data_IF_194340679639
#
_entry.id   IF_194340679639
#
_cell.length_a   1.000
_cell.length_b   1.000
_cell.length_c   1.000
_cell.angle_alpha   90.00
_cell.angle_beta   90.00
_cell.angle_gamma   90.00
#
_symmetry.space_group_name_H-M   'P 1'
#
loop_
_entity.id
_entity.type
_entity.pdbx_description
1 polymer ?
#
# COMPACT_ATOMS: atom_id res chain seq x y z
N UNK A 1 -18.26 -15.74 16.79
CA UNK A 1 -18.68 -14.57 17.09
C UNK A 1 -17.52 -13.75 15.72
N UNK A 2 -18.78 -13.67 14.87
CA UNK A 2 -18.70 -12.63 13.81
C UNK A 2 -18.70 -10.96 13.89
N UNK A 3 -17.45 -10.75 15.15
CA UNK A 3 -17.16 -8.91 15.34
C UNK A 3 -16.21 -8.79 14.24
N UNK A 4 -16.23 -7.45 13.46
CA UNK A 4 -15.27 -6.61 12.78
C UNK A 4 -13.85 -6.60 13.30
N UNK A 5 -13.63 -6.43 14.21
CA UNK A 5 -12.51 -6.35 15.21
C UNK A 5 -11.61 -7.99 15.35
N UNK A 6 -12.24 -8.87 15.13
CA UNK A 6 -11.77 -10.33 14.93
C UNK A 6 -10.94 -10.61 13.60
N UNK A 7 -11.58 -9.57 12.59
CA UNK A 7 -11.03 -10.39 11.40
C UNK A 7 -9.68 -10.53 11.23
N UNK A 8 -8.54 -9.53 11.88
CA UNK A 8 -7.36 -9.50 11.68
C UNK A 8 -6.86 -10.97 11.94
N UNK A 9 -7.28 -11.27 13.49
CA UNK A 9 -6.93 -12.41 13.90
C UNK A 9 -6.78 -14.03 12.97
N UNK A 10 -8.12 -13.84 12.08
CA UNK A 10 -8.15 -14.78 10.77
C UNK A 10 -6.83 -14.71 9.86
N UNK A 11 -6.10 -13.84 9.83
CA UNK A 11 -5.05 -13.18 8.88
C UNK A 11 -4.02 -12.96 9.25
N UNK A 12 -3.62 -13.99 10.63
CA UNK A 12 -2.00 -13.18 11.20
C UNK A 12 -0.86 -12.76 10.66
N UNK A 13 -0.04 -11.87 10.95
CA UNK A 13 0.93 -11.02 10.08
C UNK A 13 1.52 -12.43 9.37
N UNK A 14 1.79 -13.46 10.52
CA UNK A 14 3.07 -14.72 9.87
C UNK A 14 2.60 -15.64 8.75
N UNK A 15 0.98 -15.27 8.34
CA UNK A 15 0.06 -16.12 6.99
C UNK A 15 0.85 -15.42 5.77
N UNK A 16 1.31 -13.56 5.84
CA UNK A 16 1.42 -13.00 4.99
C UNK A 16 2.84 -13.47 4.84
N UNK A 17 3.85 -12.92 5.53
CA UNK A 17 4.83 -13.99 5.44
C UNK A 17 5.42 -14.95 5.01
N UNK A 18 4.64 -15.87 5.59
CA UNK A 18 5.08 -17.21 4.75
C UNK A 18 4.32 -17.22 3.23
N UNK A 19 3.53 -16.37 3.06
CA UNK A 19 3.08 -16.40 1.60
C UNK A 19 4.27 -16.33 1.24
N UNK A 20 4.85 -14.46 1.09
CA UNK A 20 5.74 -14.06 0.60
C UNK A 20 7.25 -14.91 0.61
N UNK A 21 7.97 -15.24 1.74
CA UNK A 21 8.71 -16.08 1.51
C UNK A 21 8.21 -17.44 0.30
N UNK A 22 7.33 -17.91 0.62
CA UNK A 22 7.04 -19.20 -0.24
C UNK A 22 7.07 -18.51 -2.20
N UNK A 23 7.16 -17.64 -1.96
CA UNK A 23 6.55 -17.14 -3.61
C UNK A 23 7.64 -16.93 -3.70
N UNK A 24 8.86 -16.08 -2.89
CA UNK A 24 9.89 -15.38 -3.22
C UNK A 24 11.49 -16.81 -3.33
N UNK A 25 10.94 -17.93 -2.16
CA UNK A 25 11.53 -19.29 -2.79
C UNK A 25 11.55 -19.58 -4.30
N UNK A 26 10.04 -19.75 -4.37
CA UNK A 26 10.26 -20.20 -6.00
C UNK A 26 10.46 -19.21 -7.10
N UNK A 27 10.25 -18.06 -6.99
CA UNK A 27 11.15 -17.21 -7.87
C UNK A 27 12.68 -17.52 -7.73
N UNK A 28 13.72 -17.64 -6.79
CA UNK A 28 15.04 -18.04 -6.75
C UNK A 28 15.04 -18.90 -7.53
N UNK A 29 13.93 -19.54 -7.51
CA UNK A 29 14.52 -21.10 -8.19
C UNK A 29 14.18 -21.13 -9.68
N UNK A 30 13.07 -20.50 -10.18
CA UNK A 30 12.64 -19.98 -11.50
C UNK A 30 13.42 -18.78 -12.24
N UNK A 31 14.42 -17.69 -11.60
CA UNK A 31 15.02 -16.63 -11.74
C UNK A 31 14.14 -16.01 -12.47
N UNK A 32 13.41 -15.48 -12.15
CA UNK A 32 11.98 -14.63 -12.12
C UNK A 32 11.87 -13.36 -11.53
N UNK A 33 11.63 -12.04 -12.16
CA UNK A 33 11.18 -11.10 -11.31
C UNK A 33 9.99 -11.09 -10.25
N UNK A 34 10.09 -10.14 -9.31
CA UNK A 34 8.93 -10.47 -8.39
C UNK A 34 8.41 -9.11 -8.51
N UNK A 35 7.58 -8.77 -8.38
CA UNK A 35 6.39 -7.52 -7.62
C UNK A 35 5.15 -7.93 -6.37
N UNK A 36 5.64 -7.74 -5.30
CA UNK A 36 5.06 -8.09 -4.24
C UNK A 36 3.94 -6.69 -3.69
N UNK A 37 2.47 -7.06 -4.25
CA UNK A 37 1.51 -6.22 -3.69
C UNK A 37 0.95 -5.90 -2.56
N UNK A 38 0.88 -4.56 -1.89
CA UNK A 38 0.07 -4.37 -0.80
C UNK A 38 0.70 -5.20 1.10
N UNK A 39 2.37 -4.80 0.53
CA UNK A 39 2.86 -5.61 1.92
C UNK A 39 2.14 -4.54 3.15
N UNK A 40 2.24 -5.60 4.51
CA UNK A 40 1.34 -4.58 5.53
C UNK A 40 2.05 -5.04 7.09
N UNK A 41 3.09 -5.80 7.06
CA UNK A 41 3.40 -6.16 8.27
C UNK A 41 4.83 -6.01 8.40
N UNK A 42 5.91 -6.11 9.58
CA UNK A 42 7.17 -6.39 9.95
C UNK A 42 7.20 -7.65 9.59
N UNK A 43 7.04 -8.95 9.66
CA UNK A 43 7.32 -9.80 9.62
C UNK A 43 7.50 -10.15 8.25
N UNK A 44 6.72 -9.66 6.77
CA UNK A 44 6.64 -9.05 5.60
C UNK A 44 8.36 -8.72 5.22
N UNK A 45 8.35 -7.61 5.78
CA UNK A 45 9.58 -7.19 6.00
C UNK A 45 11.37 -7.97 5.45
N UNK A 46 11.15 -8.80 6.95
CA UNK A 46 12.31 -9.47 7.30
C UNK A 46 12.31 -10.77 6.23
N UNK A 47 11.03 -11.32 6.07
CA UNK A 47 11.24 -11.91 4.69
C UNK A 47 11.88 -11.70 3.19
N UNK A 48 11.12 -10.22 3.04
CA UNK A 48 12.05 -9.59 1.91
C UNK A 48 13.28 -8.96 2.03
N UNK A 49 13.75 -9.00 3.36
CA UNK A 49 15.48 -8.55 3.53
C UNK A 49 16.12 -9.66 3.07
N UNK A 50 15.68 -10.53 3.27
CA UNK A 50 16.07 -12.15 3.64
C UNK A 50 16.59 -12.46 2.45
N UNK A 51 15.94 -12.32 1.59
CA UNK A 51 15.79 -12.86 -0.15
C UNK A 51 16.92 -11.53 -0.78
N UNK A 52 16.72 -10.43 -0.83
CA UNK A 52 17.45 -9.45 -1.24
C UNK A 52 18.98 -9.33 -0.45
N UNK A 53 18.93 -9.88 1.09
CA UNK A 53 20.68 -10.42 1.42
C UNK A 53 21.08 -11.59 0.87
N UNK A 54 20.01 -12.31 0.16
CA UNK A 54 20.64 -13.31 -0.26
C UNK A 54 20.89 -13.47 -2.32
N UNK A 55 20.07 -12.55 -2.58
CA UNK A 55 20.39 -11.99 -4.17
C UNK A 55 19.82 -12.90 -5.20
N UNK A 56 19.08 -13.98 -4.50
CA UNK A 56 18.64 -14.93 -5.46
C UNK A 56 17.21 -15.03 -6.06
N UNK A 57 16.85 -13.58 -5.97
CA UNK A 57 15.84 -12.80 -6.92
C UNK A 57 16.02 -11.79 -7.46
N UNK A 58 15.84 -11.87 -9.37
CA UNK A 58 16.75 -10.87 -10.15
C UNK A 58 16.30 -9.57 -9.70
N UNK A 59 15.03 -9.23 -9.69
CA UNK A 59 14.17 -8.03 -9.56
C UNK A 59 13.18 -8.34 -8.34
N UNK A 60 13.60 -7.45 -7.15
CA UNK A 60 12.23 -7.79 -6.35
C UNK A 60 11.54 -6.40 -6.23
N UNK A 61 10.46 -6.04 -6.39
CA UNK A 61 9.74 -4.84 -6.19
C UNK A 61 8.82 -4.71 -5.03
N UNK A 62 8.67 -4.32 -3.81
CA UNK A 62 7.28 -4.07 -2.81
C UNK A 62 6.77 -3.18 -2.96
N UNK A 63 5.57 -3.52 -2.72
CA UNK A 63 4.30 -1.90 -2.59
C UNK A 63 3.63 -2.26 -1.24
N UNK A 64 3.26 -1.24 -0.64
CA UNK A 64 2.46 -0.85 0.34
C UNK A 64 1.54 0.25 -0.21
N UNK A 65 0.38 0.21 0.53
CA UNK A 65 -0.87 1.17 0.09
C UNK A 65 -1.13 2.28 1.23
N UNK A 66 -1.75 3.20 0.76
CA UNK A 66 -1.70 4.54 1.40
C UNK A 66 -2.77 3.92 3.07
N UNK A 67 -3.83 3.63 3.13
CA UNK A 67 -4.49 2.72 3.92
C UNK A 67 -3.55 2.22 4.77
N UNK A 68 -2.69 1.21 4.56
CA UNK A 68 -1.83 0.76 5.82
C UNK A 68 -0.45 1.55 6.46
N UNK A 69 -0.43 3.04 5.83
CA UNK A 69 0.44 3.62 6.08
C UNK A 69 -0.16 4.95 6.85
N UNK A 70 -1.65 5.01 7.02
CA UNK A 70 -2.33 5.83 7.84
C UNK A 70 -3.40 5.22 8.81
N UNK A 71 -3.83 4.32 8.62
CA UNK A 71 -4.90 3.42 9.60
C UNK A 71 -4.35 2.72 10.38
N UNK A 72 -4.52 1.98 11.36
CA UNK A 72 -4.45 0.75 12.22
C UNK A 72 -5.66 -0.09 12.88
N UNK A 73 -5.87 -1.34 12.89
CA UNK A 73 -6.75 -2.57 13.09
C UNK A 73 -7.90 -1.55 14.19
N UNK A 74 -7.47 -0.46 14.81
CA UNK A 74 -8.69 0.03 16.05
C UNK A 74 -9.77 0.58 14.99
N UNK A 75 -9.48 0.94 13.94
CA UNK A 75 -10.44 0.91 12.67
C UNK A 75 -11.98 0.39 12.24
N UNK A 76 -11.05 -1.01 12.65
CA UNK A 76 -12.53 -2.34 12.58
C UNK A 76 -13.09 -2.09 13.79
N UNK A 77 -12.82 -1.73 14.84
CA UNK A 77 -14.17 -1.44 16.00
C UNK A 77 -14.52 0.10 15.61
N UNK A 78 -14.06 0.81 15.44
CA UNK A 78 -14.54 2.31 14.70
C UNK A 78 -15.63 2.55 13.74
N UNK A 79 -15.14 1.80 12.63
CA UNK A 79 -16.06 1.48 11.35
C UNK A 79 -16.74 0.29 10.81
N UNK A 80 -16.58 -0.57 11.63
CA UNK A 80 -16.85 -1.97 11.48
C UNK A 80 -16.35 -2.36 10.15
N UNK A 81 -17.26 -3.47 9.46
CA UNK A 81 -16.86 -3.50 7.97
C UNK A 81 -16.28 -2.61 6.53
N UNK A 82 -16.25 -1.78 7.25
CA UNK A 82 -16.01 -0.87 6.54
C UNK A 82 -14.68 -0.07 6.16
N UNK A 83 -14.04 -1.01 7.29
CA UNK A 83 -12.55 -0.86 7.31
C UNK A 83 -12.02 -2.54 7.26
N UNK A 84 -13.06 -2.92 6.79
CA UNK A 84 -12.13 -4.27 6.05
C UNK A 84 -11.09 -4.28 4.81
N UNK A 85 -10.15 -4.80 4.87
CA UNK A 85 -8.94 -4.77 4.18
C UNK A 85 -8.60 -6.30 4.00
N UNK A 86 -7.98 -6.22 2.71
CA UNK A 86 -7.65 -7.73 2.54
C UNK A 86 -6.09 -7.52 1.74
N UNK A 87 -4.55 -7.79 2.52
CA UNK A 87 -4.84 -8.25 3.75
C UNK A 87 -5.53 -7.00 4.77
N UNK A 88 -5.65 -7.51 6.24
CA UNK A 88 -6.14 -7.01 7.02
C UNK A 88 -5.42 -5.29 7.48
N UNK A 89 -5.67 -4.43 7.85
CA UNK A 89 -5.20 -3.37 9.03
C UNK A 89 -4.46 -3.83 9.89
N UNK A 90 -3.03 -3.63 9.84
CA UNK A 90 -2.00 -4.23 10.98
C UNK A 90 -2.07 -2.86 12.21
N UNK A 91 -1.25 -3.58 13.69
CA UNK A 91 -0.93 -2.30 14.25
C UNK A 91 -0.18 -1.29 14.12
N UNK A 92 -0.68 -0.50 14.93
CA UNK A 92 0.61 0.53 14.92
C UNK A 92 1.73 0.55 14.85
N UNK A 93 2.76 -0.62 15.30
CA UNK A 93 4.27 -1.19 14.93
C UNK A 93 4.36 -1.53 13.54
N UNK A 94 3.81 -1.96 13.02
CA UNK A 94 3.55 -2.35 11.80
C UNK A 94 3.37 -1.11 10.85
N UNK A 95 2.77 -0.55 10.99
CA UNK A 95 2.76 1.12 10.28
C UNK A 95 3.95 1.69 10.28
N UNK A 96 4.59 2.01 11.36
CA UNK A 96 6.19 2.50 11.69
C UNK A 96 6.98 1.79 11.23
N UNK A 97 6.70 0.54 10.67
CA UNK A 97 7.67 -0.26 10.37
C UNK A 97 7.69 -0.08 8.61
N UNK A 98 6.57 -0.28 8.45
CA UNK A 98 6.33 0.62 6.77
C UNK A 98 6.79 1.39 6.29
N UNK A 99 7.00 2.61 7.66
CA UNK A 99 7.20 3.93 7.16
C UNK A 99 9.03 4.01 7.11
N UNK A 100 9.59 3.07 8.15
CA UNK A 100 11.28 2.63 8.02
C UNK A 100 11.36 2.60 6.47
N UNK A 101 10.61 1.47 6.48
CA UNK A 101 11.17 0.14 5.04
C UNK A 101 11.07 1.46 3.99
N UNK A 102 10.24 2.21 3.82
CA UNK A 102 9.93 2.98 2.80
C UNK A 102 11.01 4.42 2.80
N UNK A 103 11.73 4.81 4.25
CA UNK A 103 12.94 5.50 4.02
C UNK A 103 14.14 4.91 3.37
N UNK A 104 14.00 3.32 3.71
CA UNK A 104 14.98 2.36 3.62
C UNK A 104 15.09 2.15 2.35
N UNK A 105 14.36 2.77 1.51
CA UNK A 105 14.04 1.37 0.26
C UNK A 105 13.60 0.25 0.08
N UNK A 106 12.76 -0.09 1.24
CA UNK A 106 12.85 -1.53 1.11
C UNK A 106 11.31 -1.64 0.50
N UNK A 107 10.84 -0.15 0.73
CA UNK A 107 9.39 -0.51 -0.26
C UNK A 107 9.45 0.57 -1.17
N UNK A 108 9.59 0.36 -2.57
CA UNK A 108 9.86 0.75 -3.97
C UNK A 108 8.39 1.80 -4.13
N UNK A 109 7.13 0.93 -3.84
CA UNK A 109 6.02 1.64 -4.56
C UNK A 109 5.04 1.89 -3.42
N UNK A 110 4.11 2.96 -3.81
CA UNK A 110 2.77 3.20 -2.74
C UNK A 110 2.07 2.97 -4.10
N UNK A 111 0.90 2.36 -3.86
CA UNK A 111 -0.44 1.93 -4.94
C UNK A 111 -1.49 1.94 -4.13
N UNK A 112 -2.54 2.43 -4.70
CA UNK A 112 -4.11 2.85 -3.81
C UNK A 112 -4.43 1.48 -3.65
N UNK A 113 -4.84 0.33 -4.78
CA UNK A 113 -4.95 -0.91 -4.07
C UNK A 113 -6.86 -0.96 -4.19
N UNK A 114 -7.41 0.04 -4.85
CA UNK A 114 -8.88 0.46 -4.99
C UNK A 114 -9.63 -0.60 -5.43
N UNK A 115 -10.35 -0.57 -4.10
CA UNK A 115 -11.73 -1.87 -4.69
C UNK A 115 -12.65 -1.05 -5.02
N UNK A 116 -13.14 -0.85 -5.72
CA UNK A 116 -14.34 -0.08 -6.19
C UNK A 116 -15.72 -0.76 -5.43
N UNK A 117 -16.11 -0.69 -4.36
CA UNK A 117 -17.56 -1.33 -3.94
C UNK A 117 -18.75 -0.41 -3.49
N UNK A 118 -19.78 -0.27 -3.93
CA UNK A 118 -20.44 0.62 -4.06
C UNK A 118 -21.29 0.15 -2.66
N UNK A 119 -20.53 1.39 -1.75
CA UNK A 119 -20.86 1.41 -0.31
C UNK A 119 -22.22 2.81 0.22
N UNK A 120 -23.28 1.51 0.28
CA UNK A 120 -23.61 2.58 1.07
C UNK A 120 -23.43 1.54 2.66
N UNK A 121 -22.99 2.62 3.13
CA UNK A 121 -22.62 1.80 4.31
C UNK A 121 -24.05 0.79 5.10
N UNK A 122 -25.01 1.33 4.84
CA UNK A 122 -26.47 0.50 5.37
C UNK A 122 -26.65 -0.41 4.57
N UNK A 123 -26.00 -1.03 3.33
CA UNK A 123 -26.19 -2.28 2.89
C UNK A 123 -25.66 -3.56 3.44
N UNK A 124 -26.94 -4.77 3.22
CA UNK A 124 -27.20 -6.01 4.01
C UNK A 124 -25.91 -6.45 3.93
N UNK A 125 -24.72 -6.09 2.66
CA UNK A 125 -23.74 -7.11 2.64
C UNK A 125 -22.58 -6.67 3.44
N UNK A 126 -22.99 -5.03 4.01
CA UNK A 126 -21.97 -5.10 5.15
C UNK A 126 -22.06 -5.28 6.74
N UNK A 127 -23.27 -6.40 6.62
CA UNK A 127 -23.85 -6.52 8.04
C UNK A 127 -22.84 -8.10 8.84
N UNK A 128 -22.62 -8.65 7.55
CA UNK A 128 -21.80 -9.90 7.95
C UNK A 128 -20.40 -9.95 8.12
N UNK A 129 -19.56 -9.67 8.63
CA UNK A 129 -18.00 -9.88 8.45
C UNK A 129 -16.89 -10.68 7.40
N UNK A 130 -17.91 -11.64 7.59
CA UNK A 130 -16.82 -12.80 6.59
C UNK A 130 -17.68 -12.36 5.08
N UNK A 131 -18.39 -12.09 4.90
CA UNK A 131 -19.14 -11.66 3.52
C UNK A 131 -19.21 -10.35 3.36
N UNK A 132 -19.05 -9.32 4.00
CA UNK A 132 -18.84 -8.16 3.51
C UNK A 132 -17.54 -7.86 2.59
N UNK A 133 -17.82 -7.83 1.59
CA UNK A 133 -16.10 -7.18 0.77
C UNK A 133 -15.37 -6.08 1.37
N UNK A 134 -13.95 -6.37 0.63
CA UNK A 134 -12.88 -5.70 1.32
C UNK A 134 -12.12 -4.60 0.43
N UNK A 135 -11.57 -3.86 1.11
CA UNK A 135 -11.11 -2.90 0.14
C UNK A 135 -11.38 -1.63 0.01
N UNK A 136 -10.81 -0.54 -0.42
CA UNK A 136 -11.43 0.82 0.04
C UNK A 136 -11.50 1.65 -1.25
N UNK A 137 -12.26 2.57 -1.51
CA UNK A 137 -11.60 3.54 -2.82
C UNK A 137 -10.96 4.19 -1.93
N UNK A 138 -9.85 4.90 -3.70
CA UNK A 138 -8.65 5.36 -2.61
C UNK A 138 -7.44 5.95 -4.04
N UNK A 139 -8.29 5.86 -5.18
CA UNK A 139 -7.50 6.24 -6.28
C UNK A 139 -6.84 7.60 -6.54
N UNK A 140 -8.31 8.59 -6.58
CA UNK A 140 -8.38 9.93 -6.19
C UNK A 140 -7.66 10.98 -4.73
N UNK A 141 -7.53 9.67 -3.58
CA UNK A 141 -6.68 10.34 -2.38
C UNK A 141 -5.32 9.76 -2.06
N UNK A 142 -4.89 8.93 -3.60
CA UNK A 142 -3.77 7.92 -3.61
C UNK A 142 -2.09 9.33 -2.96
N UNK A 143 -2.64 10.79 -3.73
CA UNK A 143 -1.37 11.41 -3.86
C UNK A 143 -1.56 12.16 -2.75
N UNK A 144 -3.03 12.66 -2.16
CA UNK A 144 -3.01 13.95 -1.24
C UNK A 144 -2.57 13.31 0.00
N UNK A 145 -3.16 11.65 0.30
CA UNK A 145 -2.93 11.10 1.54
C UNK A 145 -1.32 10.61 1.76
N UNK A 146 -0.65 10.64 0.99
CA UNK A 146 0.66 9.64 0.94
C UNK A 146 1.50 11.18 0.94
N UNK A 147 1.05 12.45 0.19
CA UNK A 147 1.49 13.62 0.81
C UNK A 147 1.52 14.07 2.01
N UNK A 148 0.20 14.07 2.77
CA UNK A 148 -0.03 14.48 3.79
C UNK A 148 0.72 13.44 4.97
N UNK A 149 0.51 12.62 4.59
CA UNK A 149 1.19 11.76 5.78
C UNK A 149 2.56 11.21 5.61
N UNK A 150 3.13 11.49 4.60
CA UNK A 150 4.71 11.47 4.15
C UNK A 150 5.33 12.55 4.49
N UNK A 151 4.85 14.00 3.65
CA UNK A 151 5.88 15.20 3.49
C UNK A 151 5.64 16.27 4.34
N UNK A 152 3.84 16.41 4.36
CA UNK A 152 3.69 17.53 5.87
C UNK A 152 4.09 16.58 6.85
N UNK A 153 4.12 15.34 7.18
CA UNK A 153 4.47 15.07 8.94
C UNK A 153 6.44 14.75 8.71
N UNK A 154 6.84 15.27 7.84
CA UNK A 154 8.29 14.94 8.00
C UNK A 154 8.72 13.57 7.61
N UNK A 155 8.45 12.40 7.40
CA UNK A 155 8.43 10.81 7.33
C UNK A 155 9.30 10.47 6.29
N UNK A 156 9.31 11.40 5.20
CA UNK A 156 9.75 11.15 3.68
C UNK A 156 9.95 12.41 3.16
N UNK A 157 11.05 12.81 1.95
CA UNK A 157 11.14 13.97 1.41
C UNK A 157 10.86 14.20 -0.22
N UNK A 158 9.93 14.74 -0.53
CA UNK A 158 9.73 15.09 -2.16
C UNK A 158 10.12 13.88 -3.10
N UNK A 159 11.54 13.78 -2.63
CA UNK A 159 12.10 13.16 -4.48
C UNK A 159 11.88 11.79 -3.38
N UNK A 160 11.75 10.88 -2.25
CA UNK A 160 11.10 9.63 -2.31
C UNK A 160 9.64 9.54 -2.68
N UNK A 161 8.74 10.50 -2.24
CA UNK A 161 7.47 10.51 -3.03
C UNK A 161 8.01 10.12 -4.25
N UNK A 162 8.05 11.02 -5.12
CA UNK A 162 8.37 11.06 -6.50
C UNK A 162 8.37 9.67 -7.41
N UNK A 163 9.67 8.94 -6.30
CA UNK A 163 9.93 7.92 -6.53
C UNK A 163 8.99 6.68 -6.31
N UNK A 164 8.26 6.49 -4.85
CA UNK A 164 7.80 5.75 -4.68
C UNK A 164 6.11 6.23 -5.78
N UNK A 165 5.54 6.86 -6.42
CA UNK A 165 4.42 6.89 -7.31
C UNK A 165 4.13 7.21 -8.86
N UNK A 166 5.12 7.51 -8.97
CA UNK A 166 5.88 7.76 -10.36
C UNK A 166 7.27 6.93 -11.00
N UNK A 167 8.69 7.12 -10.52
CA UNK A 167 9.86 6.45 -10.95
C UNK A 167 9.41 5.37 -10.94
N UNK A 168 9.72 4.63 -10.05
CA UNK A 168 9.55 3.32 -9.59
C UNK A 168 8.43 2.05 -10.19
N UNK A 169 7.26 2.99 -10.16
CA UNK A 169 6.23 2.12 -10.67
C UNK A 169 6.40 2.09 -12.56
N UNK A 170 7.22 3.09 -12.87
CA UNK A 170 7.04 3.31 -14.41
C UNK A 170 8.67 2.04 -14.55
N UNK A 171 9.65 2.16 -13.57
CA UNK A 171 10.47 1.34 -13.91
C UNK A 171 10.05 0.18 -14.18
N UNK A 172 8.99 -0.91 -13.14
CA UNK A 172 8.68 -1.87 -12.59
C UNK A 172 7.92 -2.52 -13.74
N UNK A 173 7.18 -1.39 -14.64
CA UNK A 173 6.03 -1.89 -15.52
C UNK A 173 6.56 -1.47 -16.92
N UNK A 174 8.40 -1.26 -17.03
CA UNK A 174 8.79 -1.20 -18.41
C UNK A 174 8.08 0.37 -19.38
N UNK A 175 7.88 1.07 -18.51
CA UNK A 175 7.16 2.46 -19.10
C UNK A 175 8.77 3.54 -18.74
N UNK A 176 9.31 3.17 -17.99
CA UNK A 176 10.42 4.19 -17.73
C UNK A 176 11.31 4.30 -19.14
N UNK A 177 12.13 5.66 -19.32
CA UNK A 177 12.05 6.96 -19.24
C UNK A 177 10.73 7.01 -20.22
N UNK A 178 10.15 6.55 -20.44
CA UNK A 178 8.88 7.30 -21.56
C UNK A 178 7.48 8.00 -20.21
N UNK A 179 7.43 7.18 -19.36
CA UNK A 179 6.89 7.61 -18.14
C UNK A 179 7.78 7.82 -16.84
N UNK A 180 7.37 8.21 -15.44
CA UNK A 180 8.08 8.43 -14.56
C UNK A 180 9.26 9.81 -14.05
N UNK A 181 9.21 10.49 -15.33
CA UNK A 181 10.34 11.46 -14.88
C UNK A 181 10.06 12.71 -16.39
N UNK A 182 10.33 13.76 -15.94
CA UNK A 182 10.41 14.81 -16.81
C UNK A 182 12.18 15.26 -17.90
N UNK A 183 12.45 14.09 -17.63
CA UNK A 183 13.73 14.20 -18.96
C UNK A 183 13.50 14.74 -20.12
N UNK A 184 14.07 15.35 -21.31
CA UNK A 184 13.98 15.20 -22.87
C UNK A 184 13.80 14.50 -23.12
N UNK A 185 12.95 14.38 -24.08
CA UNK A 185 11.99 13.03 -24.69
C UNK A 185 10.91 12.06 -24.07
N UNK A 186 10.82 12.53 -22.51
CA UNK A 186 9.66 11.78 -21.83
C UNK A 186 8.50 12.49 -22.59
N UNK A 187 7.45 12.09 -21.69
CA UNK A 187 5.74 12.38 -22.15
C UNK A 187 6.16 13.05 -21.08
N UNK A 188 5.38 14.66 -21.48
CA UNK A 188 5.02 15.46 -20.45
C UNK A 188 3.71 15.03 -19.10
N UNK A 189 3.56 14.54 -18.77
CA UNK A 189 3.03 14.39 -17.37
C UNK A 189 3.30 14.99 -15.97
N UNK A 190 2.98 16.34 -15.95
CA UNK A 190 2.72 16.93 -14.80
C UNK A 190 2.35 17.39 -13.84
N UNK A 191 2.38 17.47 -12.96
CA UNK A 191 1.30 17.32 -11.63
C UNK A 191 1.99 18.91 -10.92
N UNK A 192 0.92 19.77 -10.79
CA UNK A 192 2.16 20.75 -9.70
C UNK A 192 0.70 20.77 -8.53
N UNK A 193 1.79 21.29 -7.69
CA UNK A 193 1.55 20.80 -5.82
C UNK A 193 1.46 22.33 -5.45
N UNK A 194 0.42 22.67 -5.05
CA UNK A 194 0.64 23.69 -4.11
C UNK A 194 0.65 23.52 -2.63
N UNK A 195 1.70 23.26 -1.85
CA UNK A 195 1.92 22.73 -0.23
C UNK A 195 1.11 23.63 0.44
N UNK A 196 0.57 24.96 0.46
CA UNK A 196 -0.04 25.55 1.24
C UNK A 196 -1.80 25.76 1.13
N UNK A 197 -2.62 24.64 -0.05
CA UNK A 197 -3.31 24.27 -0.11
C UNK A 197 -4.16 24.02 0.69
N UNK A 198 -5.06 23.68 0.68
CA UNK A 198 -5.98 22.81 2.22
C UNK A 198 -6.88 22.38 1.61
N UNK A 199 -7.25 20.76 1.83
CA UNK A 199 -8.58 20.17 0.77
C UNK A 199 -8.82 19.36 1.57
N UNK A 200 -10.07 19.01 1.83
CA UNK A 200 -11.08 18.21 2.81
C UNK A 200 -11.46 17.44 1.77
N UNK A 201 -11.16 15.85 2.31
CA UNK A 201 -11.99 15.06 1.64
C UNK A 201 -13.38 14.71 1.79
N UNK A 202 -14.56 15.07 0.77
CA UNK A 202 -16.04 15.24 1.02
C UNK A 202 -16.20 13.54 1.49
N UNK A 203 -17.50 14.07 2.07
CA UNK A 203 -18.09 12.52 2.79
C UNK A 203 -18.48 11.68 1.47
N UNK A 204 -18.83 12.32 0.87
CA UNK A 204 -19.42 11.44 -0.71
C UNK A 204 -18.50 11.92 -2.05
N UNK A 205 -18.08 10.66 -2.45
CA UNK A 205 -17.70 11.13 -3.94
C UNK A 205 -18.69 11.25 -5.36
N UNK A 206 -19.23 12.44 -5.37
CA UNK A 206 -20.32 12.79 -6.73
C UNK A 206 -19.67 12.50 -8.00
N UNK A 207 -19.21 11.15 -7.79
CA UNK A 207 -18.57 10.91 -9.46
C UNK A 207 -19.13 9.31 -9.95
#
# INVERSE_FOLDING_TARGET
REHPRDYPATHPNISEAEAIFRVLSLASVAGCNIYLPHVTCKESLEAIRLFRKWGTVPTLFAETCPHYLTLDDSQLALRGNLAKMSPPLRKEADREALWEAIRNGEIQVVASDAAGHATAANEPLFAETFRAPHGAPGVDTLFCVTWNEGIAKGRVAIPDLVRLLCENPAKCFGLYPRKGTLLPGSDADVVIVDPGDDWIIPDRNEH
#
